data_IF_929802757097
#
_entry.id   IF_929802757097
#
_cell.length_a   1.000
_cell.length_b   1.000
_cell.length_c   1.000
_cell.angle_alpha   90.00
_cell.angle_beta   90.00
_cell.angle_gamma   90.00
#
_symmetry.space_group_name_H-M   'P 1'
#
loop_
_entity.id
_entity.type
_entity.pdbx_description
1 polymer ?
#
# COMPACT_ATOMS: atom_id res chain seq x y z
N UNK A 1 -8.92 4.42 -12.02
CA UNK A 1 -10.03 3.44 -12.67
C UNK A 1 -9.78 3.30 -14.08
N UNK A 2 -9.74 3.97 -14.99
CA UNK A 2 -10.24 4.32 -16.34
C UNK A 2 -9.29 2.87 -16.85
N UNK A 3 -8.32 2.36 -16.84
CA UNK A 3 -7.56 1.59 -17.44
C UNK A 3 -7.88 0.16 -16.92
N UNK A 4 -8.28 0.38 -16.05
CA UNK A 4 -8.75 -0.88 -14.87
C UNK A 4 -9.77 -1.21 -15.45
N UNK A 5 -11.00 -0.14 -15.66
CA UNK A 5 -12.51 -0.65 -16.30
C UNK A 5 -12.29 -1.70 -17.70
N UNK A 6 -11.12 -0.89 -18.64
CA UNK A 6 -10.80 -1.07 -20.21
C UNK A 6 -10.30 -2.35 -20.09
N UNK A 7 -9.06 -2.66 -19.25
CA UNK A 7 -8.68 -4.30 -18.86
C UNK A 7 -9.35 -4.98 -19.04
N UNK A 8 -10.60 -4.77 -17.77
CA UNK A 8 -11.49 -5.64 -17.40
C UNK A 8 -12.73 -5.89 -18.55
N UNK A 9 -12.72 -4.90 -19.20
CA UNK A 9 -13.63 -5.01 -20.41
C UNK A 9 -13.18 -5.64 -21.47
N UNK A 10 -11.77 -5.53 -22.07
CA UNK A 10 -11.06 -6.02 -22.59
C UNK A 10 -11.25 -8.03 -22.41
N UNK A 11 -10.94 -8.19 -21.27
CA UNK A 11 -10.85 -9.40 -20.92
C UNK A 11 -12.09 -10.36 -20.46
N UNK A 12 -13.28 -9.61 -20.84
CA UNK A 12 -14.56 -10.18 -20.15
C UNK A 12 -15.05 -10.56 -19.23
N UNK A 13 -14.30 -9.58 -18.06
CA UNK A 13 -14.70 -10.44 -17.08
C UNK A 13 -15.57 -10.49 -16.21
N UNK A 14 -16.31 -11.69 -15.46
CA UNK A 14 -17.51 -11.52 -14.97
C UNK A 14 -17.89 -10.76 -14.31
N UNK A 15 -19.16 -10.19 -13.99
CA UNK A 15 -19.76 -9.33 -13.27
C UNK A 15 -19.11 -8.90 -11.86
N UNK A 16 -19.69 -10.31 -11.24
CA UNK A 16 -19.17 -10.29 -9.77
C UNK A 16 -17.65 -10.39 -9.34
N UNK A 17 -16.44 -10.37 -10.62
CA UNK A 17 -15.00 -10.22 -9.96
C UNK A 17 -14.73 -8.63 -10.58
N UNK A 18 -15.79 -8.24 -11.71
CA UNK A 18 -15.87 -6.91 -11.76
C UNK A 18 -15.65 -6.18 -10.58
N UNK A 19 -16.63 -6.39 -9.78
CA UNK A 19 -17.58 -5.75 -8.81
C UNK A 19 -16.23 -5.85 -7.58
N UNK A 20 -15.82 -6.66 -7.43
CA UNK A 20 -15.07 -7.34 -6.19
C UNK A 20 -13.90 -6.26 -6.72
N UNK A 21 -12.74 -5.99 -8.02
CA UNK A 21 -11.86 -5.68 -8.30
C UNK A 21 -12.30 -3.72 -8.19
N UNK A 22 -13.46 -3.67 -8.05
CA UNK A 22 -13.69 -2.16 -7.95
C UNK A 22 -13.99 -1.56 -6.62
N UNK A 23 -14.32 -2.62 -5.97
CA UNK A 23 -14.28 -2.60 -4.37
C UNK A 23 -13.11 -2.06 -3.25
N UNK A 24 -12.12 -3.44 -4.59
CA UNK A 24 -10.51 -3.21 -4.02
C UNK A 24 -9.94 -2.25 -4.48
N UNK A 25 -10.06 -1.33 -5.43
CA UNK A 25 -9.50 -0.24 -5.87
C UNK A 25 -9.91 0.97 -5.14
N UNK A 26 -11.74 1.46 -4.61
CA UNK A 26 -11.81 2.20 -4.09
C UNK A 26 -11.38 2.12 -2.39
N UNK A 27 -11.35 0.79 -2.09
CA UNK A 27 -10.66 0.91 -0.25
C UNK A 27 -9.48 1.28 -0.28
N UNK A 28 -8.55 0.55 -1.39
CA UNK A 28 -7.45 0.68 -1.39
C UNK A 28 -6.76 1.85 -1.75
N UNK A 29 -7.59 2.99 -2.52
CA UNK A 29 -6.67 4.23 -3.09
C UNK A 29 -7.84 5.63 -2.54
N UNK A 30 -8.84 4.60 -1.61
CA UNK A 30 -9.99 5.96 -1.72
C UNK A 30 -10.58 7.19 -2.68
N UNK A 31 -10.13 6.82 -3.64
CA UNK A 31 -10.65 7.77 -4.74
C UNK A 31 -9.25 8.38 -5.07
N UNK A 32 -8.27 8.34 -4.48
CA UNK A 32 -6.87 8.61 -4.88
C UNK A 32 -5.83 7.70 -5.72
N UNK A 33 -5.96 7.58 -7.35
CA UNK A 33 -5.11 6.88 -7.69
C UNK A 33 -3.25 7.24 -8.10
N UNK A 34 -2.61 7.35 -7.32
CA UNK A 34 -1.50 7.33 -7.55
C UNK A 34 -0.56 6.18 -7.26
N UNK A 35 0.54 5.75 -8.39
CA UNK A 35 1.47 4.92 -8.13
C UNK A 35 2.60 5.34 -7.06
N UNK A 36 2.59 4.87 -5.79
CA UNK A 36 2.95 5.16 -4.53
C UNK A 36 4.77 4.75 -5.32
N UNK A 37 4.85 3.75 -5.91
CA UNK A 37 6.23 3.28 -5.83
C UNK A 37 7.13 4.28 -7.06
N UNK A 38 6.00 4.81 -8.18
CA UNK A 38 6.40 6.20 -9.32
C UNK A 38 6.67 7.04 -8.33
N UNK A 39 6.16 7.64 -7.06
CA UNK A 39 6.24 8.91 -6.97
C UNK A 39 7.71 8.81 -6.00
N UNK A 40 7.49 8.00 -5.38
CA UNK A 40 8.94 7.56 -4.10
C UNK A 40 10.23 7.33 -4.88
N UNK A 41 10.38 6.66 -6.27
CA UNK A 41 11.16 6.52 -7.04
C UNK A 41 11.36 7.71 -7.40
N UNK A 42 11.19 8.79 -7.71
CA UNK A 42 11.42 10.38 -8.55
C UNK A 42 11.85 11.12 -7.24
N UNK A 43 11.90 10.67 -5.79
CA UNK A 43 12.59 11.12 -5.02
C UNK A 43 13.66 10.65 -4.55
N UNK A 44 14.78 12.08 -3.73
CA UNK A 44 16.05 11.47 -3.31
C UNK A 44 15.72 10.57 -2.33
N UNK A 45 16.84 9.53 -1.70
CA UNK A 45 17.03 8.82 -1.30
C UNK A 45 16.23 9.53 0.11
N UNK A 46 17.45 9.96 0.40
CA UNK A 46 16.62 10.45 2.07
C UNK A 46 15.14 11.10 1.96
N UNK A 47 14.52 11.76 1.05
CA UNK A 47 13.49 12.31 1.15
C UNK A 47 12.61 11.41 1.08
N UNK A 48 12.75 10.29 0.44
CA UNK A 48 11.93 8.71 0.21
C UNK A 48 11.84 8.17 1.74
N UNK A 49 13.02 7.81 2.45
CA UNK A 49 13.42 7.57 3.90
C UNK A 49 12.60 8.04 4.60
N UNK A 50 12.38 9.74 4.71
CA UNK A 50 11.76 10.71 5.23
C UNK A 50 10.35 10.77 4.84
N UNK A 51 9.68 10.21 3.90
CA UNK A 51 8.23 9.92 3.37
C UNK A 51 7.82 8.70 4.38
N UNK A 52 8.54 7.40 4.20
CA UNK A 52 8.34 6.25 4.60
C UNK A 52 7.84 6.04 6.10
N UNK A 53 8.97 6.73 6.40
CA UNK A 53 8.83 6.57 8.62
C UNK A 53 7.90 7.97 8.67
N UNK A 54 7.50 8.92 7.82
CA UNK A 54 7.10 9.82 8.33
C UNK A 54 4.95 9.60 8.17
N UNK A 55 5.01 8.27 7.36
CA UNK A 55 4.06 7.67 6.91
C UNK A 55 3.79 5.96 8.03
N UNK A 56 4.81 5.39 8.07
CA UNK A 56 4.54 3.97 9.51
C UNK A 56 4.57 4.63 11.02
N UNK A 57 4.58 6.17 11.22
CA UNK A 57 4.93 6.35 12.64
C UNK A 57 4.07 6.08 13.42
N UNK A 58 2.72 5.73 13.06
CA UNK A 58 1.36 5.19 14.01
C UNK A 58 1.79 4.00 13.92
N UNK A 59 2.30 2.96 12.78
CA UNK A 59 2.04 1.44 12.92
C UNK A 59 3.09 1.21 14.16
N UNK A 60 4.83 2.07 14.04
CA UNK A 60 5.93 2.01 14.86
C UNK A 60 5.50 1.93 16.32
N UNK A 61 4.96 2.82 16.60
CA UNK A 61 3.99 3.70 17.76
C UNK A 61 3.56 2.68 18.23
N UNK A 62 2.51 1.60 17.48
CA UNK A 62 1.33 0.68 18.23
C UNK A 62 2.02 -0.70 18.11
N UNK A 63 3.47 -0.51 18.05
CA UNK A 63 4.37 -2.23 17.95
C UNK A 63 4.94 -1.95 19.00
N UNK A 64 4.81 -2.64 20.23
CA UNK A 64 5.61 -2.85 21.20
C UNK A 64 6.94 -3.31 20.97
N UNK A 65 7.29 -4.34 19.70
CA UNK A 65 8.78 -4.32 19.41
C UNK A 65 9.68 -3.70 19.02
N UNK A 66 8.90 -2.12 18.66
CA UNK A 66 10.01 -1.11 18.10
C UNK A 66 10.35 0.39 19.40
N UNK A 67 9.68 -0.02 20.53
CA UNK A 67 9.39 0.88 21.39
C UNK A 67 10.76 1.74 21.98
N UNK A 68 11.73 0.36 22.23
CA UNK A 68 13.08 0.49 22.80
C UNK A 68 14.02 0.37 21.42
N UNK A 69 13.49 0.24 20.05
CA UNK A 69 14.59 -0.37 19.32
C UNK A 69 15.48 1.29 18.23
N UNK A 70 16.62 0.87 18.28
CA UNK A 70 17.85 2.04 17.42
C UNK A 70 16.37 2.43 16.39
N UNK A 71 16.43 3.89 15.78
CA UNK A 71 16.09 4.62 14.78
C UNK A 71 16.62 4.48 13.53
N UNK A 72 17.97 3.48 13.65
CA UNK A 72 18.15 3.32 12.17
C UNK A 72 17.40 1.92 11.95
N UNK A 73 17.84 0.85 12.92
CA UNK A 73 16.94 -0.17 12.83
C UNK A 73 15.55 -0.42 12.18
N UNK A 74 14.70 1.05 13.31
CA UNK A 74 13.14 1.08 12.53
C UNK A 74 13.70 1.54 11.14
N UNK A 75 14.21 2.80 11.02
CA UNK A 75 14.10 2.88 9.46
C UNK A 75 14.39 2.03 8.50
N UNK A 76 15.35 0.99 8.85
CA UNK A 76 15.81 -0.17 7.85
C UNK A 76 14.57 -1.22 7.95
N UNK A 77 13.92 -1.30 8.83
CA UNK A 77 12.67 -2.20 9.01
C UNK A 77 11.43 -1.91 7.74
N UNK A 78 11.16 -0.60 8.29
CA UNK A 78 10.14 0.13 8.03
C UNK A 78 10.36 0.62 6.16
N UNK A 79 11.71 0.84 5.41
CA UNK A 79 11.87 0.76 4.28
C UNK A 79 11.59 -0.42 3.23
N UNK A 80 11.61 -1.38 3.76
CA UNK A 80 11.07 -2.75 3.72
C UNK A 80 9.74 -3.22 3.51
N UNK A 81 9.04 -2.39 4.41
CA UNK A 81 7.53 -2.86 4.39
C UNK A 81 6.81 -2.26 3.10
N UNK A 82 5.84 -3.63 2.71
CA UNK A 82 5.16 -3.68 1.49
C UNK A 82 3.41 -3.18 2.51
N UNK A 83 2.90 -2.10 1.71
CA UNK A 83 1.84 -2.13 2.33
C UNK A 83 0.80 -2.19 1.19
N UNK A 84 -0.39 -3.73 1.96
CA UNK A 84 -1.10 -4.46 1.44
C UNK A 84 -2.48 -4.27 1.79
N UNK A 85 -3.67 -4.26 1.06
CA UNK A 85 -4.94 -4.11 1.36
C UNK A 85 -5.46 -5.47 1.14
N UNK A 86 -6.43 -5.77 1.93
CA UNK A 86 -7.25 -6.88 2.17
C UNK A 86 -8.44 -6.99 1.78
N UNK A 87 -9.39 -7.84 1.08
CA UNK A 87 -10.75 -7.75 1.17
C UNK A 87 -11.03 -8.60 2.58
N UNK A 88 -12.34 -8.48 3.10
CA UNK A 88 -13.20 -9.13 3.91
C UNK A 88 -13.18 -10.62 3.69
N UNK A 89 -12.96 -11.83 3.77
CA UNK A 89 -12.72 -12.44 3.67
C UNK A 89 -11.82 -13.48 2.61
N UNK A 90 -10.38 -12.55 2.40
CA UNK A 90 -9.53 -13.45 1.68
C UNK A 90 -8.70 -13.83 2.58
N UNK A 91 -8.12 -15.46 2.55
CA UNK A 91 -6.94 -15.67 3.17
C UNK A 91 -5.80 -15.14 3.55
N UNK A 92 -5.62 -15.06 4.56
CA UNK A 92 -4.66 -14.16 4.47
C UNK A 92 -3.33 -15.30 5.71
N UNK A 93 -2.05 -15.47 4.86
CA UNK A 93 -1.07 -16.31 5.65
C UNK A 93 -0.11 -15.29 6.33
N UNK A 94 -0.38 -15.22 7.84
CA UNK A 94 0.40 -14.02 8.51
C UNK A 94 1.81 -14.83 9.32
#
# INVERSE_FOLDING_TARGET
VKQVEEYMAYRKLPREMRQRITEYFEHRYQGKFFDEEAILGELSEKLREDVINYNCRSLVASVPFFANADSNFVSDVVTKLKYEVFQPGEQTVL
#
